data_IF_969404672255
#
_entry.id   IF_969404672255
#
_cell.length_a   1.000
_cell.length_b   1.000
_cell.length_c   1.000
_cell.angle_alpha   90.00
_cell.angle_beta   90.00
_cell.angle_gamma   90.00
#
_symmetry.space_group_name_H-M   'P 1'
#
loop_
_entity.id
_entity.type
_entity.pdbx_description
1 polymer ?
#
# COMPACT_ATOMS: atom_id res chain seq x y z
N UNK A 1 -47.20 18.23 27.49
CA UNK A 1 -46.76 19.57 27.23
C UNK A 1 -45.30 18.50 26.99
N UNK A 2 -44.60 18.62 25.27
CA UNK A 2 -43.67 17.93 25.27
C UNK A 2 -42.56 19.09 24.24
N UNK A 3 -41.44 19.36 25.08
CA UNK A 3 -40.55 20.29 24.39
C UNK A 3 -39.66 20.09 23.21
N UNK A 4 -39.53 20.75 22.19
CA UNK A 4 -38.97 20.26 20.97
C UNK A 4 -37.78 20.08 21.21
N UNK A 5 -37.47 18.87 20.73
CA UNK A 5 -35.84 18.18 20.82
C UNK A 5 -35.03 19.17 19.44
N UNK A 6 -34.36 19.90 20.06
CA UNK A 6 -33.35 20.26 19.06
C UNK A 6 -32.06 19.94 18.53
N UNK A 7 -32.50 19.12 17.08
CA UNK A 7 -31.47 18.58 16.67
C UNK A 7 -30.40 19.59 16.36
N UNK A 8 -29.33 19.26 17.51
CA UNK A 8 -27.76 19.73 17.39
C UNK A 8 -27.05 19.30 16.03
N UNK A 9 -27.02 19.65 14.56
CA UNK A 9 -26.82 19.31 13.48
C UNK A 9 -25.33 19.66 14.43
N UNK A 10 -24.62 18.40 14.42
CA UNK A 10 -23.13 18.08 14.80
C UNK A 10 -22.33 18.53 13.13
N UNK A 11 -22.00 20.03 13.46
CA UNK A 11 -21.25 20.18 12.31
C UNK A 11 -19.82 19.81 12.28
N UNK A 12 -19.27 18.78 11.21
CA UNK A 12 -18.10 18.37 10.85
C UNK A 12 -17.12 19.59 11.42
N UNK A 13 -15.84 19.24 11.99
CA UNK A 13 -15.58 19.94 12.53
C UNK A 13 -14.68 20.60 11.11
N UNK A 14 -14.51 21.89 11.24
CA UNK A 14 -14.07 22.59 9.94
C UNK A 14 -12.72 21.98 9.51
N UNK A 15 -12.38 21.75 8.45
CA UNK A 15 -11.52 21.56 7.66
C UNK A 15 -10.72 22.23 8.41
N UNK A 16 -9.62 21.73 9.33
CA UNK A 16 -8.39 21.83 9.64
C UNK A 16 -7.81 22.91 8.66
N UNK A 17 -7.19 23.99 8.50
CA UNK A 17 -6.11 24.36 7.60
C UNK A 17 -4.83 23.74 7.84
N UNK A 18 -4.48 22.92 6.77
CA UNK A 18 -3.33 22.43 6.89
C UNK A 18 -2.13 23.50 7.39
N UNK A 19 -1.82 23.45 8.12
CA UNK A 19 -1.24 24.89 8.69
C UNK A 19 0.42 25.09 8.28
N UNK A 20 1.04 23.96 7.90
CA UNK A 20 1.85 23.49 7.88
C UNK A 20 2.00 22.38 6.46
N UNK A 21 2.55 21.71 5.56
CA UNK A 21 2.47 20.64 4.60
C UNK A 21 3.78 19.92 5.31
N UNK A 22 4.44 20.27 5.92
CA UNK A 22 6.16 19.67 6.39
C UNK A 22 5.68 19.06 7.88
N UNK A 23 4.68 19.39 8.52
CA UNK A 23 4.21 19.07 9.96
C UNK A 23 4.68 17.67 9.92
N UNK A 24 4.31 16.95 9.24
CA UNK A 24 4.76 15.86 8.99
C UNK A 24 6.23 15.39 9.75
N UNK A 25 6.97 15.99 9.23
CA UNK A 25 8.56 16.04 8.85
C UNK A 25 8.63 15.80 10.79
N UNK A 26 8.26 16.52 11.29
CA UNK A 26 8.26 16.45 12.94
C UNK A 26 7.81 15.42 13.79
N UNK A 27 8.03 14.27 13.14
CA UNK A 27 7.45 12.98 14.01
C UNK A 27 7.37 13.42 15.33
N UNK A 28 6.57 13.50 16.00
CA UNK A 28 6.47 12.95 17.44
C UNK A 28 6.91 12.51 18.48
N UNK A 29 7.57 12.49 19.26
CA UNK A 29 8.64 11.42 20.09
C UNK A 29 7.66 10.28 19.81
N UNK A 30 8.44 9.37 19.56
CA UNK A 30 7.90 7.85 19.64
C UNK A 30 7.71 7.29 20.96
N UNK A 31 7.04 6.89 21.40
CA UNK A 31 7.20 6.04 22.59
C UNK A 31 8.12 4.42 22.17
N UNK A 32 8.68 4.08 23.18
CA UNK A 32 9.83 3.40 22.72
C UNK A 32 8.84 2.36 22.21
N UNK A 33 9.35 1.68 21.10
CA UNK A 33 8.84 0.50 20.29
C UNK A 33 9.34 -0.46 21.08
N UNK A 34 8.68 -1.21 21.88
CA UNK A 34 9.08 -2.58 22.13
C UNK A 34 9.48 -3.25 20.71
N UNK A 35 11.46 -3.68 20.69
CA UNK A 35 11.58 -4.54 20.06
C UNK A 35 11.03 -5.81 19.76
N UNK A 36 9.50 -5.86 18.64
CA UNK A 36 9.46 -7.18 18.30
C UNK A 36 10.17 -7.70 17.45
N UNK A 37 10.55 -9.24 17.51
CA UNK A 37 12.04 -9.83 16.42
C UNK A 37 10.59 -10.31 15.41
N UNK A 38 10.21 -9.61 14.63
CA UNK A 38 9.50 -10.52 12.93
C UNK A 38 9.99 -10.76 12.69
N UNK A 39 10.19 -12.31 12.35
CA UNK A 39 10.73 -13.25 11.42
C UNK A 39 10.07 -13.36 10.18
N UNK A 40 10.89 -12.78 8.88
CA UNK A 40 10.47 -12.53 7.29
C UNK A 40 10.42 -13.72 7.28
N UNK A 41 9.42 -14.78 6.84
CA UNK A 41 10.37 -15.80 5.84
C UNK A 41 9.65 -16.38 5.00
N UNK A 42 10.33 -16.66 3.58
CA UNK A 42 9.81 -16.87 2.54
C UNK A 42 9.28 -18.43 2.42
N UNK A 43 7.63 -18.42 2.28
CA UNK A 43 7.22 -19.96 2.63
C UNK A 43 7.02 -20.68 0.61
N UNK A 44 7.80 -19.49 0.03
CA UNK A 44 7.77 -20.24 -1.50
C UNK A 44 8.52 -21.47 -1.68
N UNK A 45 7.36 -22.35 -2.46
CA UNK A 45 7.83 -23.85 -3.17
C UNK A 45 9.58 -23.46 -3.98
N UNK A 46 10.27 -24.17 -3.65
CA UNK A 46 11.91 -24.45 -4.42
C UNK A 46 11.64 -23.98 -5.95
N UNK A 47 10.20 -24.83 -6.36
CA UNK A 47 9.89 -24.27 -7.90
C UNK A 47 8.77 -23.68 -8.04
N UNK A 48 8.25 -22.55 -8.16
CA UNK A 48 6.91 -21.77 -8.48
C UNK A 48 6.27 -22.63 -9.56
N UNK A 49 5.23 -23.39 -9.46
CA UNK A 49 4.78 -23.46 -10.32
C UNK A 49 3.88 -22.15 -11.48
N UNK A 50 4.32 -22.45 -13.04
CA UNK A 50 3.53 -21.88 -13.37
C UNK A 50 3.08 -22.29 -14.79
N UNK A 51 2.37 -21.44 -15.11
CA UNK A 51 1.20 -22.67 -15.83
C UNK A 51 1.55 -21.97 -17.65
N UNK A 52 1.18 -22.56 -18.69
CA UNK A 52 1.22 -22.29 -20.59
C UNK A 52 0.81 -20.95 -20.31
N UNK A 53 -0.64 -20.57 -19.26
CA UNK A 53 -1.27 -19.26 -19.65
C UNK A 53 -0.69 -18.16 -19.58
N UNK A 54 -0.15 -18.43 -18.46
CA UNK A 54 0.18 -17.72 -17.29
C UNK A 54 2.36 -17.10 -18.50
N UNK A 55 2.97 -18.14 -18.74
CA UNK A 55 3.46 -17.88 -19.73
C UNK A 55 3.31 -16.69 -20.70
N UNK A 56 1.91 -17.34 -21.79
CA UNK A 56 1.42 -16.77 -22.57
C UNK A 56 1.56 -15.45 -22.76
N UNK A 57 0.76 -14.60 -21.25
CA UNK A 57 0.45 -13.34 -20.54
C UNK A 57 2.13 -12.88 -20.56
N UNK A 58 3.04 -13.01 -20.11
CA UNK A 58 4.53 -12.29 -19.60
C UNK A 58 4.69 -12.42 -21.07
N UNK A 59 5.01 -13.66 -21.55
CA UNK A 59 5.44 -13.20 -23.26
C UNK A 59 4.56 -11.80 -24.24
N UNK A 60 3.23 -11.70 -23.76
CA UNK A 60 2.53 -11.13 -24.93
C UNK A 60 3.13 -9.80 -24.71
N UNK A 61 3.31 -9.33 -23.19
CA UNK A 61 4.11 -7.90 -22.86
C UNK A 61 5.56 -8.06 -22.80
N UNK A 62 6.19 -8.89 -23.08
CA UNK A 62 7.93 -9.18 -22.78
C UNK A 62 8.58 -9.84 -23.94
N UNK A 63 8.08 -10.33 -25.02
CA UNK A 63 8.41 -11.29 -26.01
C UNK A 63 9.23 -10.40 -26.35
N UNK A 64 9.00 -9.06 -27.13
CA UNK A 64 9.58 -8.25 -27.98
C UNK A 64 11.19 -7.93 -27.10
N UNK A 65 10.88 -7.86 -25.97
CA UNK A 65 12.32 -7.21 -25.02
C UNK A 65 12.89 -8.75 -24.89
N UNK A 66 12.66 -9.79 -24.87
CA UNK A 66 13.39 -11.02 -24.74
C UNK A 66 14.09 -11.32 -26.20
N UNK A 67 13.51 -11.37 -27.17
CA UNK A 67 13.87 -10.86 -28.45
C UNK A 67 15.33 -10.08 -28.67
N UNK A 68 14.66 -8.95 -28.62
CA UNK A 68 16.12 -7.99 -28.25
C UNK A 68 17.56 -8.49 -27.37
N UNK A 69 16.66 -8.71 -26.46
CA UNK A 69 18.29 -9.04 -24.86
C UNK A 69 18.56 -10.83 -25.27
N UNK A 70 18.47 -11.29 -26.35
CA UNK A 70 18.42 -13.32 -26.24
C UNK A 70 18.25 -13.55 -27.81
N UNK A 71 17.69 -13.24 -28.80
CA UNK A 71 17.43 -13.14 -29.82
C UNK A 71 18.35 -13.47 -30.82
N UNK A 72 19.65 -13.14 -30.67
CA UNK A 72 21.07 -13.06 -31.15
C UNK A 72 21.85 -14.01 -30.63
N UNK A 73 21.48 -15.20 -31.37
CA UNK A 73 22.42 -16.14 -31.30
C UNK A 73 21.93 -17.59 -32.26
#
# INVERSE_FOLDING_TARGET
MAHPHKSQRRRPPDSVPIDDLYDYVRAPARPDRASVTWAVTDDWPKDVPVTETEIDVFEAWFGDLFDELFGKG
#
